data_IF_408679686528
#
_entry.id   IF_408679686528
#
_cell.length_a   1.000
_cell.length_b   1.000
_cell.length_c   1.000
_cell.angle_alpha   90.00
_cell.angle_beta   90.00
_cell.angle_gamma   90.00
#
_symmetry.space_group_name_H-M   'P 1'
#
loop_
_entity.id
_entity.type
_entity.pdbx_description
1 polymer ?
#
# COMPACT_ATOMS: atom_id res chain seq x y z
N UNK A 1 6.64 -5.39 22.00
CA UNK A 1 6.18 -4.28 21.05
C UNK A 1 7.49 -3.69 20.31
N UNK A 2 7.04 -3.29 18.90
CA UNK A 2 8.24 -2.48 17.98
C UNK A 2 8.03 -1.01 17.33
N UNK A 3 8.74 -0.17 18.05
CA UNK A 3 8.18 1.11 17.05
C UNK A 3 8.81 1.66 15.63
N UNK A 4 7.50 1.66 14.78
CA UNK A 4 8.07 1.96 13.47
C UNK A 4 7.81 3.58 13.38
N UNK A 5 9.37 4.11 12.67
CA UNK A 5 9.28 5.59 12.71
C UNK A 5 9.00 5.25 11.33
N UNK A 6 8.16 6.07 10.63
CA UNK A 6 8.08 6.31 9.47
C UNK A 6 8.11 7.90 9.13
N UNK A 7 8.74 8.46 8.37
CA UNK A 7 9.46 9.35 7.83
C UNK A 7 9.01 10.15 6.86
N UNK A 8 8.53 11.12 6.53
CA UNK A 8 7.92 12.43 5.29
C UNK A 8 9.05 13.46 5.06
N UNK A 9 10.01 12.96 4.30
CA UNK A 9 10.66 14.01 3.94
C UNK A 9 10.25 15.11 3.16
N UNK A 10 8.81 15.44 2.48
CA UNK A 10 8.28 16.42 1.58
C UNK A 10 7.42 17.16 2.96
N UNK A 11 7.70 16.82 4.01
CA UNK A 11 6.48 17.24 5.10
C UNK A 11 8.32 18.06 6.05
N UNK A 12 8.91 19.21 6.32
CA UNK A 12 9.12 19.79 7.27
C UNK A 12 8.46 20.18 8.21
N UNK A 13 8.70 20.08 9.77
CA UNK A 13 8.36 20.51 11.07
C UNK A 13 8.71 22.12 11.11
N UNK A 14 8.69 22.64 12.12
CA UNK A 14 8.97 23.80 12.78
C UNK A 14 10.27 24.10 12.97
N UNK A 15 10.92 22.45 13.53
CA UNK A 15 12.31 22.65 13.67
C UNK A 15 13.24 22.52 12.38
N UNK A 16 12.79 22.30 10.91
CA UNK A 16 13.32 21.95 10.10
C UNK A 16 14.02 20.50 9.73
N UNK A 17 13.03 19.31 10.76
CA UNK A 17 13.48 18.17 11.10
C UNK A 17 12.44 17.57 9.55
N UNK A 18 12.71 16.23 9.61
CA UNK A 18 11.53 15.24 8.39
C UNK A 18 10.04 15.05 9.20
N UNK A 19 9.02 15.23 9.40
CA UNK A 19 7.93 15.22 10.11
C UNK A 19 8.48 13.16 9.87
N UNK A 20 7.45 12.86 11.11
CA UNK A 20 7.99 11.75 11.60
C UNK A 20 6.28 11.61 12.11
N UNK A 21 5.73 9.76 11.47
CA UNK A 21 4.83 9.53 12.60
C UNK A 21 5.19 8.18 13.38
N UNK A 22 4.94 8.00 14.46
CA UNK A 22 5.19 6.62 15.35
C UNK A 22 3.68 5.32 15.20
N UNK A 23 3.84 4.32 14.73
CA UNK A 23 3.24 3.62 14.77
C UNK A 23 3.51 2.28 15.32
N UNK A 24 2.97 1.44 16.73
CA UNK A 24 3.62 0.65 17.67
C UNK A 24 2.77 -1.09 17.05
N UNK A 25 4.12 -1.79 17.00
CA UNK A 25 3.47 -3.46 16.09
C UNK A 25 4.13 -4.21 16.95
N UNK A 26 3.46 -5.43 17.16
CA UNK A 26 3.48 -6.48 17.31
C UNK A 26 4.45 -7.30 16.58
N UNK A 27 5.68 -7.76 17.31
CA UNK A 27 6.82 -8.43 16.78
C UNK A 27 6.91 -9.25 16.23
N UNK A 28 5.31 -9.88 16.75
CA UNK A 28 5.40 -11.17 15.48
C UNK A 28 4.45 -11.39 14.38
N UNK A 29 3.95 -10.49 14.67
CA UNK A 29 2.53 -9.82 13.52
C UNK A 29 3.73 -9.14 12.17
N UNK A 30 4.57 -8.34 12.44
CA UNK A 30 5.53 -7.90 11.53
C UNK A 30 6.72 -9.33 11.11
N UNK A 31 6.89 -10.26 12.10
CA UNK A 31 7.96 -11.28 11.53
C UNK A 31 7.04 -12.26 10.94
N UNK A 32 6.14 -12.29 10.95
CA UNK A 32 4.78 -13.41 9.96
C UNK A 32 4.67 -12.74 8.40
N UNK A 33 4.09 -11.35 8.50
CA UNK A 33 3.74 -11.21 7.05
C UNK A 33 4.89 -10.27 6.44
N UNK A 34 6.02 -10.10 7.00
CA UNK A 34 6.88 -9.21 5.70
C UNK A 34 8.23 -10.01 5.99
N UNK A 35 8.60 -10.31 5.21
CA UNK A 35 9.95 -10.78 5.16
C UNK A 35 11.13 -10.12 5.78
N UNK A 36 11.40 -9.03 5.37
CA UNK A 36 11.88 -7.18 5.53
C UNK A 36 12.24 -7.69 6.98
N UNK A 37 10.96 -7.27 7.40
CA UNK A 37 10.93 -7.11 9.14
C UNK A 37 11.36 -8.56 9.80
N UNK A 38 11.05 -9.80 9.17
CA UNK A 38 11.65 -11.12 9.77
C UNK A 38 12.75 -10.86 9.80
N UNK A 39 13.35 -10.53 8.72
CA UNK A 39 15.28 -10.05 8.96
C UNK A 39 15.76 -9.72 9.50
N UNK A 40 15.42 -7.97 9.32
CA UNK A 40 15.66 -7.14 10.38
C UNK A 40 15.35 -7.48 11.78
N UNK A 41 14.57 -8.29 12.33
CA UNK A 41 14.15 -8.58 13.83
C UNK A 41 15.70 -9.86 14.00
N UNK A 42 15.28 -10.61 13.22
CA UNK A 42 16.55 -11.67 13.70
C UNK A 42 17.61 -11.42 13.71
N UNK A 43 18.06 -10.67 12.94
CA UNK A 43 19.56 -9.74 12.74
C UNK A 43 19.87 -9.14 14.15
N UNK A 44 18.47 -8.65 14.67
CA UNK A 44 19.05 -7.86 16.20
C UNK A 44 17.52 -7.66 17.34
N UNK A 45 17.83 -9.18 17.89
CA UNK A 45 16.20 -9.12 18.85
C UNK A 45 16.02 -8.82 19.95
N UNK A 46 16.75 -7.68 20.01
CA UNK A 46 16.63 -6.40 21.29
C UNK A 46 16.40 -5.36 20.03
N UNK A 47 16.23 -5.10 19.13
CA UNK A 47 15.76 -3.93 18.57
C UNK A 47 14.35 -3.34 18.76
N UNK A 48 14.68 -2.40 19.40
CA UNK A 48 12.67 -1.83 19.77
C UNK A 48 12.03 -0.70 18.77
N UNK A 49 13.25 0.20 17.90
CA UNK A 49 12.72 0.96 16.89
C UNK A 49 12.92 0.39 15.27
N UNK A 50 12.54 0.35 14.39
CA UNK A 50 12.37 0.58 12.99
C UNK A 50 12.29 2.09 12.67
N UNK A 51 13.27 2.51 11.67
CA UNK A 51 12.92 3.53 10.76
C UNK A 51 12.43 3.30 9.26
N UNK A 52 11.72 3.65 8.60
CA UNK A 52 11.28 3.38 6.87
C UNK A 52 11.13 4.76 6.97
N UNK A 53 11.50 4.88 5.35
CA UNK A 53 10.93 6.21 4.39
C UNK A 53 9.69 5.92 3.84
N UNK A 54 8.94 6.88 3.78
CA UNK A 54 7.84 6.78 3.04
C UNK A 54 6.59 7.53 3.26
N UNK A 55 5.45 7.11 2.66
CA UNK A 55 3.91 7.60 2.84
C UNK A 55 3.34 7.51 3.90
N UNK A 56 3.66 8.00 5.16
CA UNK A 56 2.70 8.01 6.35
C UNK A 56 1.09 7.23 6.42
N UNK A 57 0.80 7.40 5.55
CA UNK A 57 -1.11 7.24 5.35
C UNK A 57 -1.00 5.94 4.74
N UNK A 58 -0.02 5.49 3.68
CA UNK A 58 0.04 4.11 3.15
C UNK A 58 0.57 3.44 4.40
N UNK A 59 1.40 3.24 5.13
CA UNK A 59 1.68 2.52 6.20
C UNK A 59 0.95 2.18 6.97
N UNK A 60 0.16 3.56 7.51
CA UNK A 60 -1.12 3.16 8.52
C UNK A 60 -2.44 2.11 7.89
N UNK A 61 -2.53 1.99 6.64
CA UNK A 61 -3.27 1.07 5.68
C UNK A 61 -2.56 -0.06 5.78
N UNK A 62 -1.39 0.12 5.93
CA UNK A 62 -0.60 -1.53 5.78
C UNK A 62 -0.61 -1.77 7.24
N UNK A 63 -0.27 -0.96 8.39
CA UNK A 63 -0.93 -1.48 10.04
C UNK A 63 -2.29 -2.08 10.00
N UNK A 64 -3.45 -1.53 9.54
CA UNK A 64 -4.50 -1.94 9.41
C UNK A 64 -4.94 -3.46 8.82
N UNK A 65 -4.00 -3.30 8.18
CA UNK A 65 -3.69 -4.60 7.13
C UNK A 65 -3.23 -5.95 7.86
N UNK A 66 -2.02 -5.73 8.61
CA UNK A 66 -1.86 -6.76 9.05
C UNK A 66 -2.34 -7.34 10.32
N UNK A 67 -3.36 -6.56 11.04
CA UNK A 67 -4.14 -6.87 12.21
C UNK A 67 -5.59 -6.99 11.59
N UNK A 68 -5.97 -7.16 10.78
CA UNK A 68 -7.46 -7.41 10.33
C UNK A 68 -7.71 -8.48 9.06
N UNK A 69 -5.92 -8.41 8.32
CA UNK A 69 -6.50 -8.62 6.48
C UNK A 69 -6.90 -7.97 5.94
N UNK A 70 -7.54 -6.74 5.95
CA UNK A 70 -8.54 -5.98 5.26
C UNK A 70 -8.15 -4.82 4.94
N UNK A 71 -8.56 -3.67 3.73
CA UNK A 71 -7.75 -2.65 3.37
C UNK A 71 -9.36 -1.62 3.59
N UNK A 72 -8.98 -1.27 4.53
CA UNK A 72 -9.98 0.22 5.26
C UNK A 72 -9.23 1.08 5.55
N UNK A 73 -9.97 2.22 4.88
CA UNK A 73 -9.66 3.69 5.18
C UNK A 73 -10.19 4.04 6.07
N UNK A 74 -9.78 5.19 6.63
CA UNK A 74 -10.38 5.91 8.00
C UNK A 74 -11.73 6.11 7.45
N UNK A 75 -12.13 6.88 6.16
CA UNK A 75 -13.13 7.58 5.97
C UNK A 75 -14.32 6.44 4.95
N UNK A 76 -13.75 5.46 4.92
CA UNK A 76 -13.91 4.54 3.94
C UNK A 76 -13.25 4.36 2.24
N UNK A 77 -14.09 5.01 1.36
CA UNK A 77 -13.38 4.76 0.49
C UNK A 77 -11.72 5.23 -0.02
N UNK A 78 -10.79 4.44 -0.51
CA UNK A 78 -9.80 4.43 -0.45
C UNK A 78 -9.19 5.19 -1.65
N UNK A 79 -8.40 6.21 -1.99
CA UNK A 79 -8.23 6.97 -2.63
C UNK A 79 -6.89 5.88 -4.09
N UNK A 80 -6.96 6.08 -5.28
CA UNK A 80 -6.35 5.19 -6.11
C UNK A 80 -4.78 5.06 -5.90
N UNK A 81 -4.88 6.64 -5.51
CA UNK A 81 -3.17 6.70 -5.14
C UNK A 81 -2.55 6.21 -4.12
N UNK A 82 -3.49 6.02 -3.00
CA UNK A 82 -3.15 5.58 -1.73
C UNK A 82 -2.98 3.78 -1.64
N UNK A 83 -3.84 3.43 -3.26
CA UNK A 83 -3.71 2.01 -3.10
C UNK A 83 -1.97 1.57 -3.73
N UNK A 84 -1.88 2.89 -5.09
CA UNK A 84 -0.51 2.66 -5.19
C UNK A 84 0.65 2.83 -4.06
N UNK A 85 0.24 4.04 -3.69
CA UNK A 85 1.46 3.76 -2.18
C UNK A 85 1.79 2.51 -1.29
N UNK A 86 0.32 2.04 -1.01
CA UNK A 86 0.60 0.97 -0.24
C UNK A 86 0.80 -0.14 -0.94
N UNK A 87 1.06 -0.16 -2.47
CA UNK A 87 1.33 -1.64 -3.14
C UNK A 87 3.19 -1.79 -2.95
N UNK A 88 3.53 -0.52 -3.60
CA UNK A 88 5.02 -0.04 -3.70
C UNK A 88 5.25 -0.23 -1.83
N UNK A 89 4.69 0.40 -1.22
CA UNK A 89 5.17 -0.10 0.36
C UNK A 89 4.96 -1.87 0.41
N UNK A 90 4.20 -2.31 -0.04
CA UNK A 90 4.08 -3.77 0.16
C UNK A 90 5.54 -4.91 -0.13
N UNK A 91 5.67 -3.76 -1.54
CA UNK A 91 6.82 -4.25 -2.48
C UNK A 91 8.46 -4.31 -1.69
N UNK A 92 8.32 -3.03 -1.33
CA UNK A 92 9.57 -2.81 -0.48
C UNK A 92 9.68 -3.30 1.05
N UNK A 93 8.55 -3.58 1.94
CA UNK A 93 8.82 -4.63 3.18
C UNK A 93 8.54 -5.87 2.46
N UNK A 94 8.34 -6.40 1.41
CA UNK A 94 8.48 -8.06 1.11
C UNK A 94 6.78 -8.22 1.65
N UNK A 95 6.05 -8.27 1.57
CA UNK A 95 4.70 -8.34 1.68
C UNK A 95 3.82 -9.29 0.80
N UNK A 96 4.29 -10.53 0.80
CA UNK A 96 3.96 -11.25 -0.35
C UNK A 96 2.27 -11.56 -0.45
N UNK A 97 1.39 -11.56 0.49
CA UNK A 97 0.06 -12.20 0.39
C UNK A 97 -0.77 -10.06 0.08
N UNK A 98 -0.35 -9.40 0.04
CA UNK A 98 -1.06 -7.91 0.15
C UNK A 98 -0.76 -7.50 -1.41
N UNK A 99 0.59 -7.68 -2.16
CA UNK A 99 0.93 -7.18 -3.28
C UNK A 99 -0.53 -7.48 -4.29
N UNK A 100 -0.73 -8.63 -4.66
CA UNK A 100 -1.92 -8.99 -5.75
C UNK A 100 -3.26 -8.32 -5.15
N UNK A 101 -3.41 -8.37 -3.93
CA UNK A 101 -4.76 -7.94 -2.94
C UNK A 101 -5.03 -6.81 -3.70
N UNK A 102 -3.89 -5.62 -3.69
CA UNK A 102 -3.83 -4.30 -3.62
C UNK A 102 -3.92 -3.96 -5.19
N UNK A 103 -3.31 -5.38 -6.03
CA UNK A 103 -3.14 -5.04 -7.11
C UNK A 103 -5.38 -4.95 -7.90
N UNK A 104 -5.47 -5.94 -7.35
CA UNK A 104 -6.98 -6.56 -7.34
C UNK A 104 -8.06 -5.09 -7.38
N UNK A 105 -7.74 -4.64 -5.99
CA UNK A 105 -8.47 -3.81 -5.54
C UNK A 105 -7.99 -2.59 -6.49
N UNK A 106 -6.54 -2.18 -7.01
CA UNK A 106 -6.82 -0.93 -7.69
C UNK A 106 -7.14 -1.08 -9.40
N UNK A 107 -7.33 -2.38 -9.38
CA UNK A 107 -8.55 -2.68 -11.07
C UNK A 107 -9.80 -2.09 -10.16
N UNK A 108 -10.80 -2.42 -9.58
CA UNK A 108 -12.19 -2.17 -8.86
C UNK A 108 -11.87 -0.41 -9.38
N UNK A 109 -11.24 -0.01 -8.13
CA UNK A 109 -11.32 1.24 -8.07
C UNK A 109 -10.86 2.66 -9.51
N UNK A 110 -11.71 2.68 -10.09
CA UNK A 110 -11.81 3.03 -11.45
C UNK A 110 -10.91 4.86 -11.01
N UNK A 111 -10.30 5.14 -12.30
CA UNK A 111 -9.61 6.42 -11.71
C UNK A 111 -10.96 7.37 -12.06
N UNK A 112 -11.06 8.66 -11.57
CA UNK A 112 -11.86 9.26 -11.91
C UNK A 112 -11.90 10.84 -12.34
N UNK A 113 -12.87 10.97 -12.98
CA UNK A 113 -12.79 12.60 -13.78
C UNK A 113 -12.44 13.55 -13.04
N UNK A 114 -12.33 13.57 -11.68
CA UNK A 114 -12.47 14.70 -10.73
C UNK A 114 -11.12 14.66 -10.17
N UNK A 115 -10.29 15.61 -10.37
CA UNK A 115 -9.08 16.25 -9.89
C UNK A 115 -9.30 16.67 -8.26
N UNK A 116 -10.44 16.92 -7.34
CA UNK A 116 -10.80 17.31 -6.15
C UNK A 116 -10.41 15.40 -5.36
N UNK A 117 -10.59 14.81 -6.18
CA UNK A 117 -10.83 13.41 -5.47
C UNK A 117 -9.13 12.62 -5.10
N UNK A 118 -8.50 13.59 -5.91
CA UNK A 118 -6.86 12.60 -5.12
C UNK A 118 -7.44 11.29 -7.24
N UNK A 119 -7.89 11.18 -7.49
CA UNK A 119 -8.41 9.42 -8.14
C UNK A 119 -7.60 9.77 -9.83
N UNK A 120 -6.97 11.08 -10.22
CA UNK A 120 -6.57 11.25 -11.38
C UNK A 120 -6.31 10.08 -12.01
N UNK A 121 -5.95 9.80 -13.28
CA UNK A 121 -5.56 8.68 -14.32
C UNK A 121 -3.86 9.62 -14.28
N UNK A 122 -4.08 10.85 -14.80
CA UNK A 122 -2.93 10.84 -14.96
C UNK A 122 -1.84 11.07 -13.77
N UNK A 123 -2.27 11.44 -12.27
CA UNK A 123 -1.61 10.84 -11.45
C UNK A 123 -0.97 9.45 -10.91
N UNK A 124 -1.78 8.32 -11.14
CA UNK A 124 -1.71 7.24 -11.86
C UNK A 124 -0.81 7.00 -12.62
N UNK A 125 -0.93 7.68 -13.90
CA UNK A 125 0.21 7.24 -14.88
C UNK A 125 1.80 8.17 -14.88
N UNK A 126 1.43 9.26 -13.91
CA UNK A 126 3.14 8.99 -13.48
C UNK A 126 3.81 8.82 -12.61
N UNK A 127 3.07 7.81 -11.57
CA UNK A 127 3.42 6.71 -10.94
C UNK A 127 4.27 5.47 -11.48
N UNK A 128 2.98 5.29 -12.68
CA UNK A 128 3.15 4.01 -13.00
C UNK A 128 4.35 4.22 -14.23
N UNK A 129 4.63 5.10 -14.89
CA UNK A 129 5.58 5.40 -16.02
C UNK A 129 6.59 5.83 -15.16
N UNK A 130 7.16 7.29 -14.24
CA UNK A 130 8.14 7.53 -14.18
C UNK A 130 8.36 6.31 -12.58
N UNK A 131 8.10 5.70 -11.99
CA UNK A 131 8.20 4.32 -11.20
C UNK A 131 9.36 3.73 -11.51
N UNK A 132 10.47 3.22 -11.17
CA UNK A 132 11.61 1.69 -11.13
C UNK A 132 10.68 0.74 -11.13
N UNK A 133 9.21 1.10 -10.57
CA UNK A 133 8.71 -0.48 -10.38
C UNK A 133 8.17 -1.08 -12.01
N UNK A 134 8.18 -2.18 -11.67
CA UNK A 134 7.33 -2.56 -13.18
C UNK A 134 5.98 -3.20 -12.92
N UNK A 135 4.85 -2.66 -13.34
CA UNK A 135 3.61 -4.00 -13.32
C UNK A 135 2.37 -3.06 -13.13
N UNK A 136 2.51 -1.63 -13.04
CA UNK A 136 1.38 -0.82 -13.02
C UNK A 136 1.25 -0.31 -14.35
N UNK A 137 2.53 -0.75 -15.68
CA UNK A 137 2.42 0.16 -16.98
C UNK A 137 1.03 -0.41 -17.38
N UNK A 138 0.86 -1.73 -17.69
CA UNK A 138 -0.23 -2.05 -17.99
C UNK A 138 -1.42 -2.24 -17.71
N UNK A 139 -1.85 -1.52 -16.14
CA UNK A 139 -3.14 -1.49 -15.44
C UNK A 139 -3.23 0.15 -16.42
N UNK A 140 -1.97 1.30 -16.19
CA UNK A 140 -2.37 2.43 -16.97
C UNK A 140 -2.82 2.33 -18.03
N UNK A 141 -2.18 1.81 -19.11
CA UNK A 141 -2.50 1.41 -20.35
C UNK A 141 -3.62 1.12 -20.38
N UNK A 142 -3.78 0.30 -19.64
CA UNK A 142 -5.79 -0.43 -19.69
C UNK A 142 -6.76 0.84 -19.84
N UNK A 143 -6.25 1.44 -18.43
CA UNK A 143 -7.05 2.31 -18.16
C UNK A 143 -7.45 3.78 -18.88
N UNK A 144 -6.15 3.97 -19.85
CA UNK A 144 -5.95 5.21 -20.88
C UNK A 144 -7.00 4.61 -22.17
N UNK A 145 -6.58 3.60 -22.32
CA UNK A 145 -7.89 2.77 -23.68
C UNK A 145 -8.99 2.72 -23.24
N UNK A 146 -9.36 2.83 -22.61
CA UNK A 146 -10.84 2.66 -22.10
C UNK A 146 -11.41 4.02 -21.78
N UNK A 147 -10.64 4.79 -21.05
CA UNK A 147 -11.30 6.02 -20.94
C UNK A 147 -11.16 6.91 -22.75
N UNK A 148 -10.37 6.66 -23.37
CA UNK A 148 -10.51 6.85 -25.00
C UNK A 148 -11.87 6.43 -25.64
N UNK A 149 -11.82 4.91 -25.43
CA UNK A 149 -13.04 4.44 -26.09
C UNK A 149 -14.65 4.96 -25.65
N UNK A 150 -14.83 5.27 -24.05
CA UNK A 150 -15.98 6.11 -24.02
C UNK A 150 -15.87 8.05 -24.39
N UNK A 151 -15.11 8.45 -24.55
CA UNK A 151 -15.05 10.04 -25.39
C UNK A 151 -15.00 9.56 -26.89
N UNK A 152 -14.93 8.63 -28.08
CA UNK A 152 -15.40 8.11 -28.99
C UNK A 152 -16.72 8.03 -29.51
N UNK A 153 -17.47 7.41 -28.29
CA UNK A 153 -18.88 6.88 -27.96
C UNK A 153 -19.60 8.09 -27.49
N UNK A 154 -19.51 9.19 -27.27
CA UNK A 154 -19.86 10.48 -27.12
C UNK A 154 -19.70 11.59 -28.30
N UNK A 155 -19.24 11.41 -28.97
CA UNK A 155 -18.95 12.13 -30.80
C UNK A 155 -20.22 11.59 -31.46
N UNK A 156 -20.18 10.32 -31.53
CA UNK A 156 -21.32 10.02 -32.06
C UNK A 156 -22.53 10.05 -32.28
N UNK A 157 -23.24 10.81 -31.19
CA UNK A 157 -24.42 10.90 -30.82
C UNK A 157 -24.88 12.53 -30.99
N UNK A 158 -24.01 13.07 -31.74
CA UNK A 158 -24.31 14.56 -32.08
C UNK A 158 -24.20 14.89 -33.52
N UNK A 159 -23.74 13.70 -34.17
CA UNK A 159 -23.44 13.88 -36.11
C UNK A 159 -24.53 13.24 -36.74
N UNK A 160 -25.96 13.38 -36.36
CA UNK A 160 -26.78 12.19 -36.85
C UNK A 160 -28.28 13.08 -36.44
N UNK A 161 -28.08 14.11 -36.29
CA UNK A 161 -29.54 14.54 -36.62
C UNK A 161 -29.48 15.90 -37.37
N UNK A 162 -29.51 16.18 -38.52
CA UNK A 162 -30.24 16.95 -39.51
C UNK A 162 -31.33 17.17 -39.32
N UNK A 163 -31.81 18.58 -38.76
CA UNK A 163 -32.77 19.02 -38.78
C UNK A 163 -34.05 18.27 -38.43
N UNK A 164 -34.96 18.73 -37.33
CA UNK A 164 -36.17 19.11 -37.25
C UNK A 164 -36.67 20.05 -35.89
N UNK A 165 -36.95 21.08 -35.80
CA UNK A 165 -38.08 21.61 -34.47
C UNK A 165 -37.45 22.15 -33.40
N UNK A 166 -37.82 23.12 -32.91
CA UNK A 166 -37.83 23.70 -32.25
C UNK A 166 -38.87 23.74 -31.93
N UNK A 167 -39.97 23.34 -30.44
CA UNK A 167 -40.95 23.25 -29.99
C UNK A 167 -41.06 22.94 -28.45
N UNK A 168 -41.13 24.37 -27.94
CA UNK A 168 -41.55 24.59 -26.53
C UNK A 168 -42.53 23.54 -26.13
N UNK A 169 -42.33 23.06 -25.17
CA UNK A 169 -43.61 22.60 -23.84
C UNK A 169 -43.03 22.24 -23.25
N UNK A 170 -43.26 23.18 -21.81
CA UNK A 170 -43.01 22.36 -20.37
C UNK A 170 -44.20 21.27 -20.38
N UNK A 171 -43.66 20.41 -19.30
CA UNK A 171 -44.67 20.13 -18.27
C UNK A 171 -43.64 19.66 -16.96
N UNK A 172 -43.28 20.02 -15.49
CA UNK A 172 -43.31 19.43 -14.60
C UNK A 172 -43.94 18.10 -14.31
N UNK A 173 -43.64 17.37 -14.55
CA UNK A 173 -44.04 16.11 -13.58
C UNK A 173 -43.24 15.72 -12.48
N UNK A 174 -43.51 15.36 -10.89
CA UNK A 174 -43.12 15.35 -9.75
C UNK A 174 -42.85 13.70 -9.70
N UNK A 175 -41.86 13.48 -9.60
CA UNK A 175 -41.01 12.18 -9.09
C UNK A 175 -41.37 11.31 -7.74
N UNK A 176 -42.36 10.72 -7.16
CA UNK A 176 -42.56 10.04 -6.21
C UNK A 176 -41.64 8.98 -6.34
N UNK A 177 -41.02 8.28 -5.78
CA UNK A 177 -40.61 6.68 -6.04
C UNK A 177 -39.49 6.87 -4.74
N UNK A 178 -40.19 6.51 -3.78
CA UNK A 178 -39.67 5.57 -2.32
C UNK A 178 -39.06 4.32 -2.80
N UNK A 179 -37.92 3.82 -2.55
CA UNK A 179 -37.39 2.52 -2.49
C UNK A 179 -37.16 2.37 -1.05
N UNK A 180 -37.72 1.51 -1.15
CA UNK A 180 -37.75 0.62 0.37
C UNK A 180 -36.65 0.06 0.95
N UNK A 181 -35.95 0.40 2.33
CA UNK A 181 -35.11 -0.41 2.98
C UNK A 181 -35.09 -2.04 2.75
N UNK A 182 -34.28 -2.98 2.42
CA UNK A 182 -34.46 -4.15 2.74
C UNK A 182 -33.47 -4.02 4.05
N UNK A 183 -34.38 -4.44 4.73
CA UNK A 183 -33.81 -5.14 5.96
C UNK A 183 -33.02 -6.84 5.94
N UNK A 184 -31.72 -6.83 6.22
CA UNK A 184 -31.19 -7.82 5.98
C UNK A 184 -31.78 -8.93 7.76
N UNK A 185 -32.25 -9.65 8.14
CA UNK A 185 -32.34 -10.32 8.95
C UNK A 185 -31.09 -11.23 9.75
N UNK A 186 -30.74 -10.93 10.63
CA UNK A 186 -29.26 -11.54 11.34
C UNK A 186 -29.94 -12.64 11.61
N UNK A 187 -29.06 -13.68 11.31
CA UNK A 187 -29.45 -15.04 12.07
C UNK A 187 -27.88 -15.55 12.48
N UNK A 188 -28.55 -15.52 13.68
CA UNK A 188 -27.77 -15.99 14.95
C UNK A 188 -27.09 -17.27 14.59
N UNK A 189 -26.04 -17.88 14.17
CA UNK A 189 -25.09 -19.09 14.13
C UNK A 189 -24.17 -18.96 15.55
N UNK A 190 -24.52 -19.61 16.42
CA UNK A 190 -23.77 -19.82 17.88
C UNK A 190 -22.80 -21.20 17.56
N UNK A 191 -21.82 -21.25 17.26
CA UNK A 191 -21.15 -22.40 16.80
C UNK A 191 -20.30 -22.44 17.77
N UNK A 192 -20.45 -22.97 19.08
CA UNK A 192 -19.17 -23.56 19.83
C UNK A 192 -18.15 -24.21 19.45
N UNK A 193 -16.76 -23.78 19.19
CA UNK A 193 -15.92 -24.79 18.63
C UNK A 193 -15.36 -25.80 19.79
N UNK A 194 -15.53 -26.96 19.61
CA UNK A 194 -14.66 -28.00 20.13
C UNK A 194 -13.58 -27.84 20.37
N UNK A 195 -12.85 -27.88 21.70
CA UNK A 195 -11.72 -28.24 21.91
C UNK A 195 -11.07 -29.27 22.16
N UNK A 196 -10.34 -29.41 20.70
CA UNK A 196 -9.32 -30.54 20.17
C UNK A 196 -8.21 -30.09 21.41
N UNK A 197 -8.39 -31.07 21.79
CA UNK A 197 -6.69 -31.64 22.44
C UNK A 197 -5.54 -31.74 22.07
N UNK A 198 -5.00 -30.80 21.79
CA UNK A 198 -3.47 -31.26 20.97
C UNK A 198 -2.69 -31.17 21.74
N UNK A 199 -2.38 -32.76 21.49
CA UNK A 199 -1.46 -33.63 22.10
C UNK A 199 -0.11 -32.37 21.85
N UNK A 200 1.22 -33.05 22.53
CA UNK A 200 2.19 -32.79 22.94
C UNK A 200 3.21 -33.75 21.94
N UNK A 201 3.72 -32.84 20.88
CA UNK A 201 4.89 -33.65 20.28
C UNK A 201 6.24 -33.30 21.40
N UNK A 202 6.58 -34.94 21.42
CA UNK A 202 7.90 -35.33 21.98
C UNK A 202 8.74 -34.51 21.90
N UNK A 203 9.51 -34.56 23.04
CA UNK A 203 11.09 -34.10 23.18
C UNK A 203 11.90 -34.91 22.09
N UNK A 204 12.69 -33.78 21.42
CA UNK A 204 13.80 -34.34 20.28
C UNK A 204 14.86 -34.09 20.88
N UNK A 205 15.61 -35.16 21.68
CA UNK A 205 16.74 -35.01 21.74
C UNK A 205 18.00 -34.19 21.05
N UNK A 206 19.08 -33.57 21.32
CA UNK A 206 20.21 -33.94 21.30
C UNK A 206 20.71 -33.76 19.94
N UNK A 207 21.98 -33.43 19.86
CA UNK A 207 23.41 -33.97 19.21
C UNK A 207 23.16 -33.34 18.05
N UNK A 208 23.28 -32.26 17.80
CA UNK A 208 24.53 -31.79 16.44
C UNK A 208 25.20 -30.44 17.01
N UNK A 209 26.08 -30.50 17.40
CA UNK A 209 27.40 -29.88 17.87
C UNK A 209 27.99 -29.99 16.35
N UNK A 210 27.53 -29.14 15.42
CA UNK A 210 28.74 -28.96 14.62
C UNK A 210 29.49 -27.85 14.01
N UNK A 211 30.38 -27.16 14.71
CA UNK A 211 31.48 -26.91 14.26
C UNK A 211 31.51 -26.40 13.07
N UNK A 212 31.32 -25.04 13.14
CA UNK A 212 31.79 -24.46 11.74
C UNK A 212 32.68 -23.37 12.20
N UNK A 213 34.06 -23.86 11.91
CA UNK A 213 35.39 -22.82 12.37
C UNK A 213 35.38 -22.13 10.54
N UNK A 214 34.81 -20.87 10.67
CA UNK A 214 35.41 -20.13 9.55
C UNK A 214 36.63 -18.98 9.78
N UNK A 215 37.64 -19.22 8.99
CA UNK A 215 38.67 -18.52 9.62
C UNK A 215 38.51 -16.99 9.13
N UNK A 216 39.06 -16.71 10.20
CA UNK A 216 39.19 -14.99 10.00
C UNK A 216 40.23 -14.73 9.07
N UNK A 217 40.22 -14.67 7.66
CA UNK A 217 40.75 -13.75 6.90
C UNK A 217 41.28 -12.38 7.28
N UNK A 218 42.00 -11.54 8.33
CA UNK A 218 42.42 -10.33 8.55
C UNK A 218 42.83 -9.82 7.27
N UNK A 219 42.82 -8.84 6.41
CA UNK A 219 42.95 -8.55 5.47
C UNK A 219 43.25 -6.36 6.15
N UNK A 220 44.37 -6.22 6.46
CA UNK A 220 45.05 -5.33 6.74
C UNK A 220 45.09 -4.79 5.49
N UNK A 221 44.05 -3.80 5.27
CA UNK A 221 44.94 -2.17 4.14
C UNK A 221 44.91 -1.38 4.78
N UNK A 222 46.17 -0.60 5.50
CA UNK A 222 46.08 0.25 5.10
C UNK A 222 46.22 1.08 4.12
N UNK A 223 45.40 1.99 4.01
CA UNK A 223 46.04 3.52 2.97
C UNK A 223 46.19 4.37 4.13
N UNK A 224 47.62 5.11 4.47
CA UNK A 224 48.02 6.55 4.52
C UNK A 224 47.93 7.29 3.62
N UNK A 225 47.17 8.64 3.33
CA UNK A 225 47.59 9.40 2.16
C UNK A 225 47.49 10.57 3.42
N UNK A 226 49.07 11.12 3.67
CA UNK A 226 49.28 12.11 3.97
C UNK A 226 49.71 13.00 2.82
N UNK A 227 50.20 14.36 3.46
CA UNK A 227 49.84 15.31 2.71
C UNK A 227 49.14 16.40 1.72
N UNK A 228 48.57 17.27 1.83
CA UNK A 228 49.90 18.74 2.02
C UNK A 228 48.84 19.74 1.87
N UNK A 229 49.06 20.97 3.05
CA UNK A 229 49.37 22.10 2.72
C UNK A 229 48.68 23.42 2.19
N UNK A 230 48.89 24.56 2.77
CA UNK A 230 48.96 25.80 2.01
C UNK A 230 47.72 26.93 1.92
N UNK A 231 47.90 27.31 3.75
CA UNK A 231 47.41 28.93 3.45
C UNK A 231 47.68 29.31 2.25
N UNK A 232 47.01 30.79 1.67
CA UNK A 232 47.36 32.01 1.92
C UNK A 232 45.65 32.83 1.22
N UNK A 233 45.67 33.96 1.96
CA UNK A 233 44.94 34.97 1.97
C UNK A 233 43.19 34.87 2.02
#
# INVERSE_FOLDING_TARGET
>A
MIAIEVKNYNDIDEFGDAKKQIFTIHHNILAHYSLYFRSALNASPKRTSITIQGCESAFGLLQNWFYTQKIEGPTGEIKLAEYVKLWKLAKDLVVVDLEPLVLKFMEITKPGRDDEKGNMLKDFQSFAYMGTQRGLEDMAIKYRSRQLSSENESVEYWGREGVLKTGYFGKTEANPFFGTLNTIPSSVVEGTPELMENEHPKEVDDEMERMIMYDEESDDEEESNDETEQEEN
#
